data_IF_134980649533
#
_entry.id   IF_134980649533
#
_cell.length_a   1.000
_cell.length_b   1.000
_cell.length_c   1.000
_cell.angle_alpha   90.00
_cell.angle_beta   90.00
_cell.angle_gamma   90.00
#
_symmetry.space_group_name_H-M   'P 1'
#
loop_
_entity.id
_entity.type
_entity.pdbx_description
1 polymer ?
#
# COMPACT_ATOMS: atom_id res chain seq x y z
N UNK A 1 15.87 -14.94 -31.84
CA UNK A 1 15.92 -15.62 -30.77
C UNK A 1 16.39 -15.05 -29.18
N UNK A 2 17.31 -14.75 -29.72
CA UNK A 2 18.23 -14.25 -28.25
C UNK A 2 18.02 -13.01 -27.85
N UNK A 3 17.81 -11.70 -29.09
CA UNK A 3 17.68 -10.83 -28.52
C UNK A 3 16.10 -10.36 -28.01
N UNK A 4 15.27 -10.76 -28.15
CA UNK A 4 13.98 -10.54 -27.99
C UNK A 4 13.62 -11.45 -26.79
N UNK A 5 14.67 -12.43 -26.29
CA UNK A 5 14.23 -12.63 -25.26
C UNK A 5 15.30 -11.69 -23.92
N UNK A 6 16.54 -11.60 -24.02
CA UNK A 6 17.26 -10.91 -23.43
C UNK A 6 16.24 -9.25 -23.59
N UNK A 7 15.76 -8.43 -24.36
CA UNK A 7 15.00 -7.02 -23.78
C UNK A 7 14.10 -7.39 -23.16
N UNK A 8 12.97 -8.68 -22.83
CA UNK A 8 11.80 -8.89 -22.24
C UNK A 8 12.26 -9.26 -20.74
N UNK A 9 13.39 -9.87 -20.60
CA UNK A 9 14.14 -10.07 -19.08
C UNK A 9 14.59 -8.88 -18.39
N UNK A 10 15.54 -8.22 -19.03
CA UNK A 10 15.81 -6.85 -19.12
C UNK A 10 14.70 -5.56 -18.70
N UNK A 11 13.62 -6.06 -19.58
CA UNK A 11 12.61 -4.97 -19.26
C UNK A 11 11.63 -5.53 -17.67
N UNK A 12 11.49 -6.81 -17.64
CA UNK A 12 11.17 -7.50 -16.84
C UNK A 12 11.80 -7.04 -14.93
N UNK A 13 12.89 -6.94 -15.18
CA UNK A 13 14.01 -6.70 -14.31
C UNK A 13 14.11 -5.17 -13.87
N UNK A 14 14.20 -4.11 -14.99
CA UNK A 14 13.96 -3.02 -14.46
C UNK A 14 12.67 -2.08 -14.55
N UNK A 15 11.57 -2.86 -14.62
CA UNK A 15 10.19 -2.67 -14.13
C UNK A 15 9.59 -3.43 -13.00
N UNK A 16 10.27 -4.40 -12.70
CA UNK A 16 9.85 -5.31 -11.81
C UNK A 16 9.02 -6.34 -11.78
N UNK A 17 8.56 -6.67 -12.70
CA UNK A 17 7.48 -7.34 -13.53
C UNK A 17 7.96 -8.85 -13.62
N UNK A 18 7.31 -9.68 -12.29
CA UNK A 18 7.63 -10.81 -12.64
C UNK A 18 6.68 -12.17 -13.49
N UNK A 19 5.41 -11.54 -14.30
CA UNK A 19 4.91 -11.96 -14.92
C UNK A 19 5.87 -12.40 -16.56
N UNK A 20 6.47 -11.33 -16.65
CA UNK A 20 7.46 -11.71 -17.75
C UNK A 20 8.18 -12.30 -17.91
N UNK A 21 8.71 -13.41 -17.12
CA UNK A 21 9.31 -14.36 -16.16
C UNK A 21 8.14 -15.53 -16.60
N UNK A 22 7.13 -15.50 -15.99
CA UNK A 22 5.84 -16.87 -16.13
C UNK A 22 5.40 -16.80 -17.61
N UNK A 23 5.15 -15.28 -18.24
CA UNK A 23 5.05 -15.67 -19.60
C UNK A 23 6.10 -16.51 -20.89
N UNK A 24 7.34 -15.53 -20.43
CA UNK A 24 8.68 -16.13 -20.85
C UNK A 24 8.74 -18.13 -21.24
N UNK A 25 8.46 -17.87 -19.88
CA UNK A 25 8.76 -19.61 -19.79
C UNK A 25 7.72 -20.94 -19.92
N UNK A 26 6.65 -20.25 -19.41
CA UNK A 26 4.96 -20.80 -20.32
C UNK A 26 5.22 -20.69 -22.02
N UNK A 27 6.03 -19.97 -22.72
CA UNK A 27 6.38 -20.14 -23.80
C UNK A 27 7.59 -20.83 -24.73
N UNK A 28 8.19 -20.88 -23.94
CA UNK A 28 9.68 -22.07 -23.61
C UNK A 28 9.52 -23.19 -23.75
N UNK A 29 8.51 -23.46 -22.56
CA UNK A 29 8.10 -24.30 -22.51
C UNK A 29 6.94 -25.45 -23.73
N UNK A 30 6.25 -24.69 -24.20
CA UNK A 30 5.55 -24.54 -24.99
C UNK A 30 5.98 -25.06 -26.20
N UNK A 31 7.25 -24.55 -26.25
CA UNK A 31 8.00 -24.20 -27.90
C UNK A 31 9.00 -25.50 -27.39
N UNK A 32 8.71 -26.27 -27.04
CA UNK A 32 10.20 -27.39 -25.87
C UNK A 32 9.71 -28.34 -27.63
N UNK A 33 11.03 -28.71 -28.14
CA UNK A 33 11.04 -29.78 -29.38
C UNK A 33 10.72 -28.76 -30.53
N UNK A 34 10.14 -27.67 -31.08
CA UNK A 34 9.64 -26.66 -31.95
C UNK A 34 11.07 -26.60 -32.55
N UNK A 35 10.90 -26.45 -34.31
CA UNK A 35 11.64 -25.31 -34.76
C UNK A 35 12.34 -24.19 -34.10
N UNK A 36 13.57 -23.47 -34.29
CA UNK A 36 13.91 -22.46 -33.81
C UNK A 36 13.15 -21.35 -34.58
N UNK A 37 12.58 -21.17 -35.94
CA UNK A 37 11.96 -20.59 -36.32
C UNK A 37 9.95 -20.52 -35.98
N UNK A 38 9.70 -21.27 -35.50
CA UNK A 38 8.05 -21.82 -34.60
C UNK A 38 8.67 -21.33 -33.18
N UNK A 39 9.47 -21.53 -32.12
CA UNK A 39 10.08 -20.83 -31.92
C UNK A 39 9.97 -19.41 -31.27
N UNK A 40 10.51 -18.47 -32.14
CA UNK A 40 10.64 -17.45 -32.70
C UNK A 40 9.44 -16.47 -32.74
N UNK A 41 8.45 -17.10 -33.50
CA UNK A 41 7.07 -17.10 -34.01
C UNK A 41 6.30 -17.13 -32.76
N UNK A 42 6.60 -17.93 -31.84
CA UNK A 42 5.33 -17.79 -30.40
C UNK A 42 5.93 -17.20 -29.25
N UNK A 43 7.32 -16.88 -29.55
CA UNK A 43 7.39 -15.66 -28.83
C UNK A 43 7.51 -13.86 -29.22
N UNK A 44 7.34 -14.15 -30.38
CA UNK A 44 6.92 -13.09 -30.93
C UNK A 44 5.73 -12.64 -30.44
N UNK A 45 5.02 -13.91 -31.13
CA UNK A 45 2.74 -13.80 -31.27
C UNK A 45 2.95 -13.19 -29.83
N UNK A 46 3.87 -13.74 -28.83
CA UNK A 46 3.40 -13.44 -26.88
C UNK A 46 4.17 -12.88 -26.71
N UNK A 47 4.92 -12.40 -27.06
CA UNK A 47 5.77 -11.66 -25.50
C UNK A 47 6.24 -10.08 -25.98
N UNK A 48 6.17 -10.11 -27.56
CA UNK A 48 6.28 -8.63 -27.81
C UNK A 48 5.57 -7.51 -27.37
N UNK A 49 4.44 -7.52 -26.81
CA UNK A 49 4.02 -6.53 -26.08
C UNK A 49 4.79 -6.72 -24.50
N UNK A 50 5.33 -7.23 -24.10
CA UNK A 50 6.50 -7.36 -22.74
C UNK A 50 8.04 -6.67 -23.26
N UNK A 51 8.35 -6.25 -24.59
CA UNK A 51 8.96 -5.71 -24.94
C UNK A 51 9.34 -4.10 -24.94
N UNK A 52 10.37 -3.53 -24.04
CA UNK A 52 10.84 -1.96 -23.60
C UNK A 52 9.57 -0.86 -24.34
N UNK A 53 9.44 0.03 -23.88
CA UNK A 53 9.26 1.19 -24.98
C UNK A 53 10.55 2.22 -25.01
N UNK A 54 10.40 2.75 -25.88
CA UNK A 54 11.84 4.08 -26.52
C UNK A 54 12.32 4.61 -25.00
N UNK A 55 11.25 5.32 -24.17
CA UNK A 55 11.61 5.57 -23.08
C UNK A 55 12.16 4.45 -22.27
N UNK A 56 11.83 3.46 -21.95
CA UNK A 56 12.82 2.29 -21.14
C UNK A 56 13.80 1.63 -21.61
N UNK A 57 14.08 1.79 -23.17
CA UNK A 57 15.19 1.32 -23.68
C UNK A 57 16.42 2.57 -23.57
N UNK A 58 16.45 3.82 -23.12
CA UNK A 58 17.18 4.88 -22.62
C UNK A 58 16.87 4.84 -21.28
N UNK A 59 16.51 3.61 -20.41
CA UNK A 59 16.77 3.93 -18.86
C UNK A 59 18.25 3.68 -18.48
N UNK A 60 18.69 4.25 -17.77
CA UNK A 60 19.63 3.64 -17.15
C UNK A 60 19.70 2.21 -16.28
N UNK A 61 18.76 1.82 -15.72
CA UNK A 61 17.70 1.21 -15.17
C UNK A 61 17.80 -0.05 -16.11
N UNK A 62 17.45 -0.25 -17.18
CA UNK A 62 17.29 -0.93 -18.48
C UNK A 62 18.68 -1.18 -19.07
N UNK A 63 19.41 -0.39 -19.11
CA UNK A 63 20.92 -0.66 -19.64
C UNK A 63 21.53 -1.83 -18.46
N UNK A 64 21.55 -1.25 -17.46
CA UNK A 64 22.16 -1.72 -16.05
C UNK A 64 21.37 -3.22 -16.04
N UNK A 65 20.38 -3.50 -16.57
CA UNK A 65 19.83 -4.56 -16.75
C UNK A 65 19.55 -5.83 -17.41
N UNK A 66 20.04 -5.23 -18.66
CA UNK A 66 20.54 -5.31 -20.55
C UNK A 66 21.73 -6.03 -19.64
N UNK A 67 23.01 -5.52 -19.38
CA UNK A 67 24.23 -5.66 -19.06
C UNK A 67 24.06 -7.48 -18.45
N UNK A 68 23.49 -7.46 -17.21
CA UNK A 68 23.04 -8.35 -16.34
C UNK A 68 22.60 -9.73 -17.02
N UNK A 69 21.59 -9.31 -17.55
CA UNK A 69 20.86 -10.21 -18.60
C UNK A 69 22.23 -10.96 -19.84
N UNK A 70 22.84 -10.40 -19.69
CA UNK A 70 24.02 -10.81 -21.23
C UNK A 70 24.95 -11.59 -20.26
N UNK A 71 25.05 -10.94 -19.22
CA UNK A 71 26.18 -11.84 -18.48
C UNK A 71 25.90 -12.88 -17.64
N UNK A 72 24.94 -13.23 -16.97
CA UNK A 72 24.51 -14.71 -16.55
C UNK A 72 23.34 -15.43 -17.46
N UNK A 73 22.91 -14.84 -18.43
CA UNK A 73 22.16 -15.50 -18.89
C UNK A 73 21.24 -16.50 -19.09
N UNK A 74 20.43 -17.37 -19.78
CA UNK A 74 19.62 -18.17 -19.27
C UNK A 74 19.96 -19.18 -20.39
N UNK A 75 20.91 -19.85 -19.90
CA UNK A 75 21.91 -21.39 -20.40
C UNK A 75 20.96 -22.26 -20.71
N UNK A 76 20.10 -22.38 -19.40
CA UNK A 76 19.82 -23.25 -19.75
C UNK A 76 17.75 -23.69 -19.56
N UNK A 77 17.41 -22.59 -20.08
CA UNK A 77 16.20 -22.18 -20.09
C UNK A 77 15.39 -22.33 -18.49
N UNK A 78 16.57 -22.45 -17.72
CA UNK A 78 16.17 -21.80 -16.10
C UNK A 78 16.40 -20.49 -16.01
N UNK A 79 15.66 -20.00 -14.91
CA UNK A 79 16.13 -18.55 -14.56
C UNK A 79 16.86 -18.25 -13.72
N UNK A 80 17.90 -17.68 -13.50
CA UNK A 80 18.85 -17.57 -12.66
C UNK A 80 18.18 -17.05 -11.75
N UNK A 81 18.95 -16.89 -10.34
CA UNK A 81 18.22 -16.70 -9.15
C UNK A 81 18.76 -14.88 -8.87
N UNK A 82 19.83 -14.51 -9.50
CA UNK A 82 20.14 -13.36 -9.29
C UNK A 82 19.38 -12.52 -10.12
N UNK A 83 18.61 -12.70 -11.33
CA UNK A 83 17.84 -12.03 -12.12
C UNK A 83 16.49 -11.80 -11.59
N UNK A 84 15.86 -12.83 -10.68
CA UNK A 84 14.87 -13.10 -9.99
C UNK A 84 14.71 -11.83 -8.52
N UNK A 85 15.99 -12.16 -8.43
CA UNK A 85 16.35 -11.03 -6.81
C UNK A 85 16.10 -9.64 -7.43
N UNK A 86 17.15 -9.32 -8.61
CA UNK A 86 17.25 -7.91 -9.09
C UNK A 86 15.80 -7.50 -9.17
N UNK A 87 14.78 -8.41 -9.82
CA UNK A 87 13.81 -8.00 -10.37
C UNK A 87 12.78 -7.88 -8.93
N UNK A 88 12.98 -8.62 -8.20
CA UNK A 88 12.33 -8.15 -6.53
C UNK A 88 12.67 -7.13 -6.12
N UNK A 89 13.81 -6.50 -5.97
CA UNK A 89 14.58 -5.67 -5.55
C UNK A 89 13.69 -4.20 -6.15
N UNK A 90 14.00 -4.21 -7.69
CA UNK A 90 12.89 -2.94 -7.85
C UNK A 90 11.35 -2.91 -8.17
N UNK A 91 10.74 -4.21 -7.62
CA UNK A 91 9.48 -4.43 -7.37
C UNK A 91 9.11 -3.87 -6.51
N UNK A 92 10.16 -3.97 -5.16
CA UNK A 92 9.97 -3.41 -3.93
C UNK A 92 10.20 -1.72 -3.74
N UNK A 93 11.37 -1.25 -4.72
CA UNK A 93 11.77 -0.15 -4.67
C UNK A 93 10.44 0.76 -5.24
N UNK A 94 9.57 0.46 -6.75
CA UNK A 94 8.17 0.42 -6.78
C UNK A 94 6.62 0.30 -6.44
N UNK A 95 6.67 -0.48 -5.14
CA UNK A 95 5.97 -0.82 -4.58
C UNK A 95 4.89 -1.63 -4.63
N UNK A 96 5.41 -2.56 -5.97
CA UNK A 96 4.46 -3.79 -6.79
C UNK A 96 4.90 -5.14 -5.87
N UNK A 97 4.43 -4.83 -4.55
CA UNK A 97 4.65 -6.32 -3.77
C UNK A 97 4.07 -7.42 -4.21
N UNK A 98 3.11 -7.53 -5.22
CA UNK A 98 2.33 -8.76 -5.46
C UNK A 98 3.65 -9.16 -6.28
N UNK A 99 4.53 -8.49 -6.85
CA UNK A 99 5.54 -9.32 -7.80
C UNK A 99 6.92 -9.53 -7.35
N UNK A 100 7.00 -8.67 -6.41
CA UNK A 100 8.16 -8.88 -5.21
C UNK A 100 7.82 -10.54 -4.54
N UNK A 101 6.86 -10.71 -3.50
CA UNK A 101 6.10 -11.45 -3.17
C UNK A 101 6.10 -12.86 -4.14
N UNK A 102 6.21 -12.69 -5.30
CA UNK A 102 5.99 -13.71 -6.31
C UNK A 102 7.17 -14.35 -6.91
N UNK A 103 8.50 -13.15 -7.12
CA UNK A 103 9.38 -13.58 -7.13
C UNK A 103 10.51 -14.09 -6.00
N UNK A 104 10.44 -13.73 -4.95
CA UNK A 104 10.79 -14.36 -3.51
C UNK A 104 10.37 -15.67 -3.04
N UNK A 105 8.87 -15.86 -3.72
CA UNK A 105 8.48 -17.65 -3.37
C UNK A 105 9.00 -18.13 -5.00
N UNK A 106 9.57 -18.00 -5.46
CA UNK A 106 10.36 -17.98 -6.78
C UNK A 106 11.62 -18.78 -6.28
N UNK A 107 12.49 -18.03 -5.20
CA UNK A 107 13.66 -18.10 -4.98
C UNK A 107 13.67 -18.96 -3.42
N UNK A 108 12.37 -19.51 -3.09
CA UNK A 108 11.92 -20.28 -1.53
C UNK A 108 12.69 -19.49 -0.63
N UNK A 109 12.56 -17.81 -0.44
CA UNK A 109 13.53 -16.87 0.32
C UNK A 109 12.49 -15.35 0.28
N UNK A 110 10.88 -16.05 0.49
CA UNK A 110 9.82 -14.91 0.78
C UNK A 110 10.29 -14.76 2.61
N UNK A 111 10.01 -15.75 3.48
CA UNK A 111 9.83 -15.24 4.94
C UNK A 111 11.05 -15.29 5.12
N UNK A 112 12.32 -15.45 4.65
CA UNK A 112 13.79 -14.72 5.27
C UNK A 112 13.94 -13.25 4.66
N UNK A 113 13.33 -12.81 3.39
CA UNK A 113 12.90 -11.40 3.42
C UNK A 113 12.26 -10.76 4.30
N UNK A 114 10.72 -11.32 4.36
CA UNK A 114 10.27 -10.48 5.29
C UNK A 114 10.67 -10.14 6.75
N UNK A 115 11.38 -11.27 7.45
CA UNK A 115 12.01 -11.07 8.23
C UNK A 115 13.43 -10.12 7.82
N UNK A 116 14.03 -10.32 7.24
CA UNK A 116 15.06 -9.09 7.26
C UNK A 116 15.07 -7.80 6.69
N UNK A 117 13.59 -7.29 6.52
CA UNK A 117 13.13 -5.81 6.61
C UNK A 117 12.70 -5.46 7.35
N UNK A 118 11.72 -6.34 8.20
CA UNK A 118 11.64 -6.66 9.76
C UNK A 118 12.60 -6.11 10.45
N UNK A 119 13.88 -6.68 10.47
CA UNK A 119 15.29 -6.69 10.83
C UNK A 119 15.74 -5.46 11.16
N UNK A 120 15.74 -4.85 9.82
CA UNK A 120 16.01 -3.57 8.91
C UNK A 120 15.42 -2.33 9.68
N UNK A 121 14.05 -2.21 9.81
CA UNK A 121 13.36 -1.82 10.70
C UNK A 121 13.37 -1.27 12.36
N UNK A 122 13.85 -2.61 12.88
CA UNK A 122 14.26 -2.66 14.13
C UNK A 122 15.57 -1.95 14.28
N UNK A 123 16.54 -1.80 13.25
CA UNK A 123 18.05 -1.12 13.08
C UNK A 123 17.58 0.19 12.93
N UNK A 124 16.55 0.49 11.93
CA UNK A 124 16.28 1.87 11.83
C UNK A 124 15.43 3.14 13.33
N UNK A 125 14.49 2.31 14.24
CA UNK A 125 14.24 2.78 15.52
C UNK A 125 15.44 2.85 16.14
N UNK A 126 16.46 1.78 16.60
CA UNK A 126 17.72 2.21 17.78
C UNK A 126 18.68 3.33 16.89
N UNK A 127 18.50 3.69 15.23
CA UNK A 127 19.25 4.75 15.02
C UNK A 127 17.92 5.96 15.38
N UNK A 128 17.48 5.90 15.50
CA UNK A 128 16.58 7.35 15.73
C UNK A 128 15.70 7.65 14.44
N UNK A 129 15.45 6.39 13.44
CA UNK A 129 15.00 6.96 12.07
C UNK A 129 13.34 6.12 11.88
N UNK A 130 12.68 6.89 12.86
CA UNK A 130 11.50 6.42 12.57
C UNK A 130 10.57 6.33 11.04
N UNK A 131 10.73 7.63 10.44
CA UNK A 131 10.44 6.55 8.63
C UNK A 131 10.67 5.39 8.42
N UNK A 132 12.20 5.56 7.95
CA UNK A 132 12.56 4.51 7.78
C UNK A 132 12.36 2.97 7.89
N UNK A 133 12.06 3.11 9.57
CA UNK A 133 11.65 1.52 10.31
C UNK A 133 10.35 1.33 10.00
N UNK A 134 9.34 2.55 9.89
CA UNK A 134 7.66 2.15 8.98
C UNK A 134 7.90 2.18 8.18
N UNK A 135 8.59 2.64 6.72
CA UNK A 135 9.00 1.91 5.00
C UNK A 135 9.11 0.65 5.56
N UNK A 136 10.53 0.07 5.90
CA UNK A 136 10.55 -1.39 6.36
C UNK A 136 9.90 -2.67 6.90
N UNK A 137 9.05 -1.68 7.85
CA UNK A 137 7.82 -2.74 8.14
C UNK A 137 6.73 -2.74 7.26
N UNK A 138 6.46 -1.87 6.95
CA UNK A 138 5.48 -1.71 5.98
C UNK A 138 6.03 -2.63 4.41
N UNK A 139 7.06 -2.36 3.89
CA UNK A 139 7.50 -3.33 2.77
C UNK A 139 7.70 -4.81 3.35
N UNK A 140 8.21 -5.41 4.65
CA UNK A 140 7.57 -6.67 5.39
C UNK A 140 6.03 -7.12 5.09
N UNK A 141 5.50 -6.46 5.47
CA UNK A 141 4.26 -6.66 5.89
C UNK A 141 3.44 -6.76 4.47
N UNK A 142 3.98 -5.87 3.73
CA UNK A 142 2.95 -5.79 1.89
C UNK A 142 3.43 -6.81 1.15
N UNK A 143 4.99 -7.71 1.40
CA UNK A 143 5.68 -9.07 1.11
C UNK A 143 4.53 -10.24 1.37
N UNK A 144 4.82 -9.80 2.72
CA UNK A 144 4.07 -11.20 3.55
C UNK A 144 2.08 -11.26 3.12
N UNK A 145 1.69 -10.11 2.35
CA UNK A 145 0.21 -9.40 2.49
C UNK A 145 0.30 -8.78 1.13
N UNK A 146 0.44 -9.57 -0.40
CA UNK A 146 0.78 -8.53 -1.22
C UNK A 146 -0.48 -8.00 -1.86
N UNK A 147 -1.60 -8.34 -1.89
CA UNK A 147 -2.96 -8.44 -1.82
C UNK A 147 -3.24 -6.90 -1.64
N UNK A 148 -2.78 -6.62 -0.33
CA UNK A 148 -2.68 -5.53 0.68
C UNK A 148 -3.92 -5.73 1.48
N UNK A 149 -4.29 -5.35 2.58
CA UNK A 149 -5.17 -5.20 3.53
C UNK A 149 -6.70 -4.75 2.99
N UNK A 150 -7.90 -5.13 3.34
CA UNK A 150 -9.07 -4.71 2.72
C UNK A 150 -9.86 -4.12 3.80
N UNK A 151 -9.22 -2.42 4.07
CA UNK A 151 -9.83 -2.15 4.62
C UNK A 151 -11.20 -1.16 4.53
N UNK A 152 -11.86 -1.45 3.33
CA UNK A 152 -13.21 -1.61 3.05
C UNK A 152 -14.20 -2.34 4.55
N UNK A 153 -13.42 -3.41 4.67
CA UNK A 153 -14.09 -4.31 6.06
C UNK A 153 -13.29 -3.82 7.38
N UNK A 154 -12.38 -3.80 7.29
CA UNK A 154 -11.30 -3.35 8.52
C UNK A 154 -11.79 -2.12 9.07
N UNK A 155 -12.47 -0.64 8.48
CA UNK A 155 -12.61 -0.01 9.00
C UNK A 155 -14.12 0.25 9.64
N UNK A 156 -14.91 -0.18 8.55
CA UNK A 156 -16.03 -0.65 9.46
C UNK A 156 -16.14 -1.39 10.71
N UNK A 157 -15.20 -2.14 10.45
CA UNK A 157 -14.91 -3.00 11.89
C UNK A 157 -14.26 -1.81 13.43
N UNK A 158 -13.94 -0.81 12.89
CA UNK A 158 -13.37 0.12 14.15
C UNK A 158 -14.35 0.95 14.54
N UNK A 159 -15.68 1.10 13.60
CA UNK A 159 -16.72 1.59 13.89
C UNK A 159 -18.02 0.85 14.22
N UNK A 160 -17.72 -0.11 14.72
CA UNK A 160 -18.86 -1.26 14.48
C UNK A 160 -19.31 -0.88 16.18
N UNK A 161 -18.44 -0.77 16.57
CA UNK A 161 -18.87 -0.07 18.45
C UNK A 161 -19.73 1.68 18.76
N UNK A 162 -19.46 2.20 17.85
CA UNK A 162 -19.64 3.73 17.89
C UNK A 162 -21.25 3.77 17.89
N UNK A 163 -21.95 3.13 17.11
CA UNK A 163 -23.66 3.40 17.28
C UNK A 163 -23.78 2.63 18.69
N UNK A 164 -23.27 1.76 19.49
CA UNK A 164 -24.09 1.02 20.43
C UNK A 164 -23.44 1.87 21.64
N UNK A 165 -21.99 2.16 21.83
CA UNK A 165 -20.92 2.72 22.52
C UNK A 165 -20.13 4.07 22.18
N UNK A 166 -20.91 5.05 21.93
CA UNK A 166 -19.90 5.87 21.43
C UNK A 166 -18.92 6.34 22.45
N UNK A 167 -18.67 6.47 23.40
CA UNK A 167 -17.89 6.65 24.30
C UNK A 167 -16.38 5.26 24.35
N UNK A 168 -16.55 4.65 23.55
CA UNK A 168 -15.67 3.26 23.65
C UNK A 168 -15.31 3.32 21.64
N UNK A 169 -15.86 4.52 21.17
CA UNK A 169 -15.34 4.61 19.29
C UNK A 169 -14.02 4.90 19.47
N UNK A 170 -13.23 4.76 18.29
CA UNK A 170 -11.90 4.68 18.40
C UNK A 170 -11.57 5.93 18.41
N UNK A 171 -12.33 7.35 17.71
CA UNK A 171 -11.86 8.12 17.73
C UNK A 171 -12.54 9.28 19.08
N UNK A 172 -12.50 8.25 19.87
CA UNK A 172 -12.56 8.77 21.57
C UNK A 172 -11.38 8.10 22.48
N UNK A 173 -10.73 7.61 22.14
CA UNK A 173 -9.20 6.97 22.77
C UNK A 173 -8.51 8.06 22.64
N UNK A 174 -8.06 7.99 24.47
CA UNK A 174 -6.65 8.75 24.36
C UNK A 174 -5.19 9.05 23.26
N UNK A 175 -5.27 9.85 22.54
CA UNK A 175 -4.38 9.97 21.72
C UNK A 175 -3.29 9.19 21.35
N UNK A 176 -2.43 8.95 22.29
CA UNK A 176 -1.46 7.70 22.03
C UNK A 176 -1.93 6.21 21.67
N UNK A 177 -3.53 5.98 22.69
CA UNK A 177 -3.79 4.97 22.22
C UNK A 177 -4.45 4.71 20.59
N UNK A 178 -5.49 6.12 20.16
CA UNK A 178 -5.69 6.09 18.64
C UNK A 178 -4.03 5.80 17.67
N UNK A 179 -3.29 6.60 18.11
CA UNK A 179 -2.16 6.60 17.36
C UNK A 179 -1.35 4.91 17.40
N UNK A 180 -1.34 4.10 18.59
CA UNK A 180 -1.25 2.65 18.87
C UNK A 180 -1.90 1.71 17.68
N UNK A 181 -3.38 1.93 17.71
CA UNK A 181 -4.30 1.51 17.31
C UNK A 181 -4.26 1.57 15.41
N UNK A 182 -3.74 2.88 15.44
CA UNK A 182 -3.79 3.48 13.92
C UNK A 182 -2.38 3.06 12.90
N UNK A 183 -1.34 2.52 14.15
CA UNK A 183 -0.18 1.93 13.23
C UNK A 183 -0.66 0.34 12.91
N UNK A 184 -1.52 -0.23 13.97
CA UNK A 184 -1.81 -2.24 13.76
C UNK A 184 -3.21 -1.65 12.37
N UNK A 185 -3.77 -0.88 12.79
CA UNK A 185 -4.61 -0.67 11.27
C UNK A 185 -3.64 -0.57 10.12
N UNK A 186 -3.62 0.51 9.85
CA UNK A 186 -2.51 0.61 8.73
C UNK A 186 -1.45 -0.19 8.17
N UNK A 187 -0.81 -1.08 9.14
CA UNK A 187 0.06 -1.90 8.83
C UNK A 187 -0.83 -3.42 8.47
N UNK A 188 -2.11 -3.59 9.58
CA UNK A 188 -2.71 -4.12 8.95
C UNK A 188 -2.43 -6.06 9.01
N UNK A 189 -1.03 -5.64 9.94
CA UNK A 189 -0.39 -7.12 10.34
C UNK A 189 -0.23 -7.28 11.69
N UNK A 190 -0.85 -8.39 12.49
CA UNK A 190 -0.43 -8.13 13.77
C UNK A 190 0.69 -8.61 14.34
N UNK A 191 1.17 -9.69 13.70
CA UNK A 191 3.01 -9.82 14.49
C UNK A 191 3.73 -8.68 14.28
N UNK A 192 3.49 -8.17 12.85
CA UNK A 192 4.47 -7.47 12.63
C UNK A 192 4.28 -5.56 13.28
N UNK A 193 3.20 -5.42 13.33
CA UNK A 193 2.66 -4.62 14.18
C UNK A 193 2.96 -4.57 15.83
N UNK A 194 2.47 -5.65 16.69
CA UNK A 194 3.19 -5.68 17.87
C UNK A 194 4.68 -5.50 17.79
N UNK A 195 5.48 -6.86 16.73
CA UNK A 195 7.20 -6.29 16.67
C UNK A 195 7.55 -4.88 16.46
N UNK A 196 6.59 -3.98 15.68
CA UNK A 196 7.34 -1.97 15.67
C UNK A 196 6.54 -2.10 16.16
N UNK A 197 5.47 -1.98 17.62
CA UNK A 197 4.92 -1.42 18.86
C UNK A 197 6.12 -1.43 20.18
N UNK A 198 7.01 -3.01 20.35
CA UNK A 198 7.13 -2.99 21.18
C UNK A 198 8.54 -2.53 21.08
N UNK A 199 9.06 -2.29 20.36
CA UNK A 199 10.37 -1.82 20.01
C UNK A 199 10.16 -0.20 19.74
N UNK A 200 9.22 0.60 19.39
CA UNK A 200 9.03 1.98 18.87
C UNK A 200 9.40 2.55 20.46
N UNK A 201 9.90 3.44 20.45
CA UNK A 201 9.71 4.63 21.50
C UNK A 201 8.25 5.36 21.50
N UNK A 202 7.78 5.61 22.80
CA UNK A 202 6.64 6.74 22.77
C UNK A 202 6.75 8.13 21.97
N UNK A 203 7.66 8.49 21.94
CA UNK A 203 8.30 9.56 20.81
C UNK A 203 8.23 9.69 19.23
N UNK A 204 8.73 8.26 18.73
CA UNK A 204 8.60 7.97 17.21
C UNK A 204 6.95 6.91 16.94
N UNK A 205 6.05 7.44 17.83
CA UNK A 205 5.15 6.50 16.93
C UNK A 205 4.16 7.68 16.12
N UNK A 206 3.95 9.20 16.20
CA UNK A 206 3.46 9.63 15.36
C UNK A 206 4.50 9.82 14.14
N UNK A 207 5.22 9.82 14.37
CA UNK A 207 6.39 9.90 12.99
C UNK A 207 6.45 8.38 12.02
N UNK A 208 6.08 7.22 13.19
CA UNK A 208 5.42 5.60 12.22
C UNK A 208 4.26 6.24 11.50
N UNK A 209 3.21 6.43 12.36
CA UNK A 209 2.06 6.35 12.37
C UNK A 209 2.02 7.13 10.78
N UNK A 210 2.32 8.47 10.83
CA UNK A 210 2.55 9.19 9.20
C UNK A 210 2.85 8.56 8.27
N UNK A 211 4.23 8.32 8.82
CA UNK A 211 4.31 7.44 7.64
C UNK A 211 4.45 6.03 6.68
N UNK A 212 3.05 5.68 7.57
CA UNK A 212 2.28 4.38 7.41
C UNK A 212 1.04 5.15 6.58
N UNK A 213 0.74 6.05 6.86
CA UNK A 213 -0.30 6.84 6.51
C UNK A 213 -0.22 7.28 5.17
N UNK A 214 1.08 7.74 4.77
CA UNK A 214 1.64 8.08 3.63
C UNK A 214 1.64 7.27 2.38
N UNK A 215 2.08 5.78 2.98
CA UNK A 215 2.78 4.57 2.43
C UNK A 215 1.12 4.08 1.95
N UNK A 216 0.36 4.43 2.65
CA UNK A 216 -1.46 3.54 2.22
C UNK A 216 -2.20 4.42 1.89
N UNK A 217 -2.16 5.72 1.82
CA UNK A 217 -3.14 6.91 1.54
C UNK A 217 -3.08 7.26 -0.25
N UNK A 218 -3.81 7.17 -1.03
CA UNK A 218 -3.56 7.75 -2.60
C UNK A 218 -3.25 8.89 -2.52
N UNK A 219 -3.46 10.04 -1.73
CA UNK A 219 -3.38 11.44 -1.73
C UNK A 219 -3.84 12.12 -0.31
N UNK A 220 -2.64 11.56 0.90
CA UNK A 220 -3.00 12.24 1.95
C UNK A 220 -3.31 13.69 2.30
N UNK A 221 -2.85 14.26 1.48
CA UNK A 221 -2.73 15.87 1.73
C UNK A 221 -4.08 16.39 0.58
N UNK A 222 -4.74 15.81 -0.28
CA UNK A 222 -5.67 15.74 -0.40
C UNK A 222 -7.02 15.44 0.86
N UNK A 223 -6.32 14.61 1.67
CA UNK A 223 -7.38 13.36 2.26
C UNK A 223 -7.61 14.77 3.74
N UNK A 224 -5.88 15.43 4.22
CA UNK A 224 -5.84 16.31 5.18
C UNK A 224 -6.95 17.56 4.52
N UNK A 225 -6.97 18.09 3.76
CA UNK A 225 -7.48 19.45 3.23
C UNK A 225 -9.37 19.04 3.16
N UNK A 226 -9.29 17.66 2.42
CA UNK A 226 -10.79 17.46 3.05
C UNK A 226 -11.70 16.58 4.14
N UNK A 227 -10.43 16.80 5.36
CA UNK A 227 -10.70 16.17 6.23
C UNK A 227 -10.58 17.98 7.40
N UNK A 228 -10.07 18.85 6.68
CA UNK A 228 -10.79 20.67 7.29
C UNK A 228 -11.83 21.34 6.70
N UNK A 229 -11.90 20.88 5.25
CA UNK A 229 -13.33 21.06 4.72
C UNK A 229 -14.50 20.75 5.20
N UNK A 230 -14.34 19.38 6.02
CA UNK A 230 -15.71 18.87 6.40
C UNK A 230 -15.79 19.22 7.68
N UNK A 231 -14.66 19.56 8.27
CA UNK A 231 -14.49 20.22 9.93
C UNK A 231 -15.54 21.57 9.96
N UNK A 232 -14.72 22.09 8.63
CA UNK A 232 -15.57 23.76 8.68
C UNK A 232 -16.74 23.61 7.88
N UNK A 233 -17.18 22.41 7.53
CA UNK A 233 -18.65 22.51 7.31
C UNK A 233 -19.48 21.92 7.90
N UNK A 234 -18.91 21.17 9.26
CA UNK A 234 -19.68 20.47 10.80
C UNK A 234 -19.86 22.12 11.36
N UNK A 235 -18.81 22.64 11.67
CA UNK A 235 -19.29 23.81 12.65
C UNK A 235 -19.73 24.49 12.42
N UNK A 236 -21.17 24.93 11.25
CA UNK A 236 -21.82 25.86 10.22
C UNK A 236 -23.23 24.94 10.33
N UNK A 237 -23.46 23.57 10.73
CA UNK A 237 -24.23 23.08 11.41
C UNK A 237 -25.53 23.44 12.60
N UNK A 238 -26.59 24.29 13.03
CA UNK A 238 -26.87 24.46 13.52
C UNK A 238 -27.93 24.23 13.87
N UNK A 239 -28.63 23.35 13.04
CA UNK A 239 -30.35 22.60 13.47
C UNK A 239 -29.93 21.37 13.33
N UNK A 240 -28.98 20.56 13.29
CA UNK A 240 -28.79 19.10 13.30
C UNK A 240 -29.79 18.46 12.74
N UNK A 241 -30.70 18.31 11.60
CA UNK A 241 -31.19 17.77 11.37
C UNK A 241 -30.27 16.98 10.27
N UNK A 242 -31.31 15.53 9.94
CA UNK A 242 -30.24 14.88 9.14
C UNK A 242 -29.48 15.03 8.03
N UNK A 243 -30.68 15.84 7.04
CA UNK A 243 -29.96 16.51 5.87
C UNK A 243 -28.91 17.83 5.83
N UNK A 244 -28.51 18.38 7.14
CA UNK A 244 -27.59 19.20 7.41
C UNK A 244 -26.20 18.62 6.93
N UNK A 245 -26.22 17.19 7.18
CA UNK A 245 -24.58 16.56 7.40
C UNK A 245 -24.74 15.84 5.64
N UNK A 246 -25.92 15.90 4.99
CA UNK A 246 -26.00 15.32 3.70
C UNK A 246 -24.26 15.97 2.65
N UNK A 247 -23.64 16.90 2.67
CA UNK A 247 -22.56 17.59 2.41
C UNK A 247 -21.18 16.69 2.83
N UNK A 248 -21.35 16.13 3.82
CA UNK A 248 -19.74 16.03 5.03
C UNK A 248 -19.57 14.55 4.05
N UNK A 249 -20.32 13.94 4.07
CA UNK A 249 -19.89 12.28 3.26
C UNK A 249 -18.92 12.53 1.72
N UNK A 250 -19.46 13.64 1.03
CA UNK A 250 -18.76 14.15 -0.46
C UNK A 250 -17.55 14.87 -0.06
N UNK A 251 -17.65 15.45 0.64
CA UNK A 251 -16.39 16.87 1.27
C UNK A 251 -15.34 15.65 1.69
N UNK A 252 -15.63 14.63 2.21
CA UNK A 252 -14.60 13.61 3.05
C UNK A 252 -13.69 12.72 1.84
N UNK A 253 -14.52 12.15 0.87
CA UNK A 253 -14.36 11.65 -0.49
C UNK A 253 -13.82 12.54 -1.40
N UNK A 254 -14.10 13.47 -1.71
CA UNK A 254 -14.24 15.00 -2.79
C UNK A 254 -14.84 14.07 -4.17
N UNK A 255 -15.82 13.09 -3.46
CA UNK A 255 -16.69 12.96 -4.39
C UNK A 255 -18.01 12.62 -3.92
N UNK A 256 -19.53 12.52 -4.44
CA UNK A 256 -20.31 11.67 -3.88
C UNK A 256 -20.28 10.23 -4.49
N UNK A 257 -21.24 9.65 -3.72
CA UNK A 257 -21.71 7.81 -3.64
C UNK A 257 -22.74 8.10 -4.40
N UNK A 258 -23.25 7.01 -4.97
CA UNK A 258 -24.45 6.34 -5.48
C UNK A 258 -25.46 6.09 -4.48
N UNK A 259 -25.42 5.69 -3.53
CA UNK A 259 -26.01 5.61 -2.28
C UNK A 259 -26.72 7.02 -1.77
N UNK A 260 -25.82 8.03 -1.30
CA UNK A 260 -25.37 8.57 -0.12
C UNK A 260 -25.46 8.50 1.18
N UNK A 261 -25.38 7.16 1.13
CA UNK A 261 -25.72 6.45 2.51
C UNK A 261 -24.08 6.43 3.34
N UNK A 262 -24.32 6.85 4.79
CA UNK A 262 -22.60 7.26 5.35
C UNK A 262 -21.74 5.99 5.49
N UNK A 263 -22.24 4.96 5.63
CA UNK A 263 -21.60 3.39 5.82
C UNK A 263 -20.65 3.14 4.13
N UNK A 264 -21.62 3.76 2.98
CA UNK A 264 -20.77 3.09 1.74
C UNK A 264 -19.97 4.32 1.70
N UNK A 265 -20.19 5.54 2.42
CA UNK A 265 -18.51 6.75 2.22
C UNK A 265 -17.78 6.35 3.40
N UNK A 266 -18.03 5.70 4.54
CA UNK A 266 -17.22 4.83 4.92
C UNK A 266 -16.09 4.08 4.93
N UNK A 267 -17.19 2.78 4.01
CA UNK A 267 -16.06 1.87 3.48
C UNK A 267 -15.20 2.68 2.01
N UNK A 268 -15.97 3.37 1.07
CA UNK A 268 -14.81 4.05 0.20
C UNK A 268 -13.79 4.74 0.87
N UNK A 269 -14.33 5.44 1.46
CA UNK A 269 -13.12 6.14 2.55
C UNK A 269 -12.20 5.66 2.86
N UNK A 270 -12.38 4.31 3.92
CA UNK A 270 -11.38 3.49 4.31
C UNK A 270 -10.38 2.60 3.27
N UNK A 271 -11.10 2.15 1.91
CA UNK A 271 -10.49 2.06 0.92
C UNK A 271 -9.77 3.11 0.11
N UNK A 272 -9.62 4.47 -0.07
CA UNK A 272 -8.66 5.23 -0.42
C UNK A 272 -8.19 5.71 0.02
N UNK A 273 -8.41 6.44 1.69
CA UNK A 273 -8.16 6.96 2.56
C UNK A 273 -7.81 6.25 4.20
N UNK A 274 -7.21 5.23 4.12
CA UNK A 274 -7.30 4.57 5.67
C UNK A 274 -7.36 5.25 6.54
N UNK A 275 -6.34 6.24 6.74
CA UNK A 275 -5.95 7.09 7.94
C UNK A 275 -7.15 8.03 8.15
N UNK A 276 -8.09 8.43 7.18
CA UNK A 276 -9.30 9.08 7.56
C UNK A 276 -10.64 8.19 8.36
N UNK A 277 -10.04 6.83 8.06
CA UNK A 277 -11.18 6.04 9.24
C UNK A 277 -10.94 6.27 10.54
N UNK A 278 -9.77 6.46 10.62
CA UNK A 278 -9.42 6.86 12.45
C UNK A 278 -9.83 8.31 13.29
N UNK A 279 -10.11 9.40 11.78
CA UNK A 279 -10.43 10.90 11.92
C UNK A 279 -11.70 10.82 12.04
N UNK A 280 -12.61 9.79 11.24
CA UNK A 280 -14.50 9.89 11.18
C UNK A 280 -15.06 9.56 12.61
N UNK A 281 -15.70 9.52 12.84
CA UNK A 281 -17.12 9.09 13.54
C UNK A 281 -18.84 8.69 13.17
N UNK A 282 -19.16 7.19 13.20
CA UNK A 282 -20.72 7.34 13.22
C UNK A 282 -21.49 7.68 14.20
N UNK A 283 -22.24 8.77 13.72
CA UNK A 283 -23.54 9.65 14.65
C UNK A 283 -24.59 9.38 14.68
N UNK A 284 -25.35 8.77 15.50
CA UNK A 284 -26.86 8.60 15.12
C UNK A 284 -27.35 10.02 15.56
N UNK A 285 -28.45 10.22 14.32
CA UNK A 285 -28.83 11.44 14.41
C UNK A 285 -30.73 11.29 13.81
N UNK A 286 -31.42 11.33 14.96
CA UNK A 286 -32.97 10.57 14.82
C UNK A 286 -32.59 9.12 14.68
N UNK A 287 -33.25 8.87 13.53
CA UNK A 287 -33.74 7.31 12.88
C UNK A 287 -32.36 7.26 11.79
N UNK A 288 -31.45 8.13 11.48
CA UNK A 288 -30.13 7.64 10.46
C UNK A 288 -28.84 7.81 10.92
N UNK A 289 -27.90 7.73 10.86
CA UNK A 289 -26.07 7.71 11.07
C UNK A 289 -25.49 8.54 9.99
N UNK A 290 -24.88 9.39 10.37
CA UNK A 290 -24.24 10.31 9.91
C UNK A 290 -22.95 10.00 10.06
N UNK A 291 -21.78 10.11 8.93
CA UNK A 291 -20.47 10.38 9.03
C UNK A 291 -19.57 11.57 8.85
N UNK A 292 -19.52 12.20 10.20
CA UNK A 292 -18.64 13.08 10.80
C UNK A 292 -17.29 12.94 11.07
N UNK A 293 -16.33 14.01 10.68
CA UNK A 293 -14.98 14.33 11.10
C UNK A 293 -14.96 14.74 12.74
N UNK A 294 -14.34 13.75 13.14
CA UNK A 294 -13.62 14.22 15.12
C UNK A 294 -13.56 15.03 15.20
N UNK A 295 -13.37 16.29 16.14
CA UNK A 295 -12.71 17.34 16.19
C UNK A 295 -12.45 17.54 18.02
N UNK A 296 -10.92 17.59 18.38
CA UNK A 296 -11.11 17.24 19.99
C UNK A 296 -10.15 18.87 20.22
N UNK A 297 -10.12 19.26 20.80
CA UNK A 297 -9.83 21.04 21.78
C UNK A 297 -10.29 21.91 20.83
N UNK A 298 -11.07 21.83 19.84
CA UNK A 298 -11.70 22.72 18.82
C UNK A 298 -10.50 22.64 17.23
N UNK A 299 -9.63 21.62 17.40
CA UNK A 299 -9.25 21.12 16.33
C UNK A 299 -9.44 19.94 15.37
N UNK A 300 -9.00 19.59 14.08
CA UNK A 300 -9.53 17.95 13.67
C UNK A 300 -7.92 17.11 14.66
N UNK A 301 -8.95 16.11 14.23
CA UNK A 301 -8.12 15.16 14.98
C UNK A 301 -6.91 14.37 14.12
N UNK A 302 -7.07 14.77 12.72
CA UNK A 302 -5.99 14.92 12.10
C UNK A 302 -4.14 15.60 12.12
N UNK A 303 -5.27 16.77 12.98
CA UNK A 303 -3.85 17.48 13.28
C UNK A 303 -3.16 17.20 14.45
N UNK A 304 -4.12 16.23 15.48
CA UNK A 304 -3.52 16.13 16.54
C UNK A 304 -2.43 14.49 16.62
N UNK A 305 -2.97 13.60 15.17
CA UNK A 305 -2.21 12.06 14.95
C UNK A 305 -1.02 12.68 14.21
N UNK A 306 -1.17 13.51 13.62
CA UNK A 306 -0.25 13.59 11.98
C UNK A 306 0.84 14.98 12.37
N UNK A 307 2.33 14.86 12.41
CA UNK A 307 2.92 15.99 12.17
C UNK A 307 2.60 17.08 11.61
N UNK A 308 3.15 17.84 11.48
CA UNK A 308 2.12 19.24 10.93
C UNK A 308 3.14 19.17 9.33
N UNK A 309 4.31 18.51 9.02
CA UNK A 309 4.83 18.09 8.08
C UNK A 309 4.19 17.29 6.51
N UNK A 310 3.76 16.51 7.12
CA UNK A 310 2.98 15.65 5.88
C UNK A 310 2.10 16.24 5.27
#
# INVERSE_FOLDING_TARGET
MVELKKLVIANAIATGNTYAFHDLFSCLKESSGASENETLRLLTEKLAYMAPDETTLESPKFKAALELTEKHGTKDNSLPALLLEETAKEAVARGKFAYAEDAYKLLGIKNEMVALYAQAGEQFLREDKPKQAATAFFVAASIDQSVGPHYQYLGPELHSRCAIEPKKCVTEMPIEAITEQGIRFLLAHDTLAQQLMMRAAPGQRPRILATLAACRDIDISETIKNLHESVSALLKIENGKPDDYSAIGPILLGRPTSSGQSWQYLKELCFEHPIASLCVCMRPVRNTFVLVPAIREGKSLIDLLLPPEC
#
